data_IF_022755171097
#
_entry.id   IF_022755171097
#
_cell.length_a   1.000
_cell.length_b   1.000
_cell.length_c   1.000
_cell.angle_alpha   90.00
_cell.angle_beta   90.00
_cell.angle_gamma   90.00
#
_symmetry.space_group_name_H-M   'P 1'
#
loop_
_entity.id
_entity.type
_entity.pdbx_description
1 polymer ?
#
# COMPACT_ATOMS: atom_id res chain seq x y z
N UNK A 1 -16.51 44.76 3.74
CA UNK A 1 -16.21 44.08 3.65
C UNK A 1 -16.14 42.95 2.63
N UNK A 2 -15.89 43.04 1.30
CA UNK A 2 -15.86 42.33 -0.21
C UNK A 2 -15.99 40.92 0.25
N UNK A 3 -16.80 40.20 -0.25
CA UNK A 3 -16.16 38.39 -0.72
C UNK A 3 -15.57 38.55 -1.62
N UNK A 4 -14.83 37.61 -1.44
CA UNK A 4 -13.52 37.04 -2.63
C UNK A 4 -14.60 36.02 -2.78
N UNK A 5 -14.92 35.61 -4.04
CA UNK A 5 -15.29 34.40 -4.61
C UNK A 5 -14.44 33.63 -4.73
N UNK A 6 -15.03 32.24 -3.65
CA UNK A 6 -13.50 31.11 -3.95
C UNK A 6 -13.77 30.13 -5.29
N UNK A 7 -13.21 30.58 -6.29
CA UNK A 7 -12.81 29.61 -7.11
C UNK A 7 -12.23 28.47 -7.04
N UNK A 8 -13.09 26.96 -7.05
CA UNK A 8 -12.54 26.19 -6.60
C UNK A 8 -11.13 25.69 -7.03
N UNK A 9 -9.89 26.12 -6.43
CA UNK A 9 -8.40 25.73 -7.44
C UNK A 9 -8.64 24.22 -7.01
N UNK A 10 -7.73 23.46 -8.49
CA UNK A 10 -7.52 21.98 -8.54
C UNK A 10 -6.65 21.94 -6.96
N UNK A 11 -6.93 20.71 -6.18
CA UNK A 11 -5.66 20.85 -5.22
C UNK A 11 -4.29 21.02 -5.21
N UNK A 12 -4.15 20.18 -6.42
CA UNK A 12 -2.58 19.98 -7.02
C UNK A 12 -2.18 22.18 -7.76
N UNK A 13 -3.13 22.24 -8.08
CA UNK A 13 -2.96 23.94 -7.85
C UNK A 13 -2.62 24.84 -7.17
N UNK A 14 -3.49 24.73 -6.17
CA UNK A 14 -3.56 24.95 -4.83
C UNK A 14 -2.20 25.33 -3.94
N UNK A 15 -1.96 23.40 -4.17
CA UNK A 15 -0.59 23.13 -3.17
C UNK A 15 0.70 23.91 -4.04
N UNK A 16 0.28 23.86 -5.07
CA UNK A 16 1.84 24.32 -6.24
C UNK A 16 1.76 25.99 -5.96
N UNK A 17 0.93 26.89 -5.33
CA UNK A 17 1.07 27.92 -5.29
C UNK A 17 1.04 28.30 -3.90
N UNK A 18 0.65 27.27 -3.25
CA UNK A 18 1.14 27.75 -1.30
C UNK A 18 2.49 26.95 -1.24
N UNK A 19 3.25 25.99 -2.00
CA UNK A 19 4.46 25.53 -1.56
C UNK A 19 5.60 25.93 -2.63
N UNK A 20 4.61 26.14 -3.38
CA UNK A 20 5.78 26.42 -5.01
C UNK A 20 6.89 27.55 -5.21
N UNK A 21 8.17 27.57 -5.38
CA UNK A 21 9.16 28.39 -5.26
C UNK A 21 10.23 27.20 -4.60
N UNK A 22 11.54 28.09 -5.23
CA UNK A 22 12.74 27.51 -4.85
C UNK A 22 12.70 27.33 -3.43
N UNK A 23 12.05 28.42 -2.80
CA UNK A 23 12.82 28.66 -1.54
C UNK A 23 12.00 28.12 -0.29
N UNK A 24 11.02 27.88 -0.42
CA UNK A 24 9.80 27.77 0.87
C UNK A 24 10.04 26.41 1.16
N UNK A 25 10.23 25.42 0.21
CA UNK A 25 10.97 24.09 0.69
C UNK A 25 11.80 23.66 1.49
N UNK A 26 13.14 24.59 1.38
CA UNK A 26 14.00 25.04 1.28
C UNK A 26 14.29 25.22 3.01
N UNK A 27 13.36 26.42 3.20
CA UNK A 27 12.91 27.09 4.68
C UNK A 27 12.39 25.85 5.11
N UNK A 28 11.56 25.08 4.80
CA UNK A 28 10.46 24.36 5.45
C UNK A 28 11.51 23.12 6.08
N UNK A 29 12.57 22.94 5.57
CA UNK A 29 13.34 21.87 5.60
C UNK A 29 14.42 22.22 6.87
N UNK A 30 15.10 23.80 6.44
CA UNK A 30 15.58 23.65 7.99
C UNK A 30 15.21 24.04 9.20
N UNK A 31 13.60 24.40 9.14
CA UNK A 31 12.68 24.95 10.11
C UNK A 31 12.48 23.40 11.33
N UNK A 32 12.34 22.41 10.22
CA UNK A 32 12.09 20.93 10.88
C UNK A 32 13.25 20.72 11.85
N UNK A 33 14.34 20.99 11.94
CA UNK A 33 15.17 20.93 12.90
C UNK A 33 15.34 22.18 14.26
N UNK A 34 13.89 22.62 14.49
CA UNK A 34 13.35 23.61 15.20
C UNK A 34 13.91 24.90 14.86
N UNK A 35 13.27 25.84 15.66
CA UNK A 35 13.33 27.59 15.91
C UNK A 35 14.89 27.79 15.44
N UNK A 36 14.76 28.73 14.32
CA UNK A 36 16.05 29.36 13.81
C UNK A 36 15.83 31.34 13.42
N UNK A 37 16.87 31.99 13.55
CA UNK A 37 16.94 33.18 13.30
C UNK A 37 17.05 33.56 12.00
N UNK A 38 17.02 35.06 11.62
CA UNK A 38 16.90 35.35 9.86
C UNK A 38 18.39 34.76 9.26
N UNK A 39 19.57 35.52 10.65
CA UNK A 39 20.91 35.00 9.45
C UNK A 39 21.43 33.43 9.76
N UNK A 40 20.65 32.83 10.42
CA UNK A 40 20.54 31.20 10.22
C UNK A 40 20.13 30.46 9.15
N UNK A 41 19.09 30.51 9.07
CA UNK A 41 18.10 30.69 7.96
C UNK A 41 19.14 31.21 6.22
N UNK A 42 19.52 32.31 6.21
CA UNK A 42 20.18 32.81 4.92
C UNK A 42 21.53 32.04 4.82
N UNK A 43 22.21 31.88 6.18
CA UNK A 43 23.64 31.50 5.79
C UNK A 43 23.46 29.68 5.51
N UNK A 44 21.99 29.02 5.87
CA UNK A 44 21.85 27.30 5.54
C UNK A 44 21.50 27.04 3.89
N UNK A 45 20.74 28.21 3.76
CA UNK A 45 20.36 28.45 2.25
C UNK A 45 21.64 28.82 0.79
N UNK A 46 21.99 29.57 1.28
CA UNK A 46 23.30 29.81 1.06
C UNK A 46 23.44 31.49 -0.02
N UNK A 47 22.82 30.71 -1.59
CA UNK A 47 22.90 32.39 -2.36
C UNK A 47 21.12 33.00 -2.38
N UNK A 48 20.45 33.01 -1.29
CA UNK A 48 19.31 33.29 -1.20
C UNK A 48 19.52 35.01 -0.74
N UNK A 49 18.70 35.50 -1.31
CA UNK A 49 18.93 37.53 -1.68
C UNK A 49 18.31 37.33 -0.08
N UNK A 50 18.63 38.48 0.75
CA UNK A 50 17.72 38.91 2.12
C UNK A 50 16.29 39.76 1.70
N UNK A 51 16.18 39.87 0.66
CA UNK A 51 14.57 40.48 0.43
C UNK A 51 13.85 39.02 -0.27
N UNK A 52 14.59 38.35 -0.58
CA UNK A 52 13.66 37.20 -1.09
C UNK A 52 13.54 36.36 0.21
N UNK A 53 14.36 36.06 0.95
CA UNK A 53 14.73 35.69 2.02
C UNK A 53 12.89 35.97 3.03
N UNK A 54 13.28 37.32 2.89
CA UNK A 54 12.36 38.02 3.70
C UNK A 54 10.63 37.84 3.01
N UNK A 55 10.48 38.16 1.84
CA UNK A 55 9.23 38.06 1.18
C UNK A 55 9.19 36.25 1.78
N UNK A 56 9.51 35.55 1.16
CA UNK A 56 9.08 34.14 1.07
C UNK A 56 8.76 33.27 3.06
N UNK A 57 9.24 34.04 3.87
CA UNK A 57 9.55 34.40 5.17
C UNK A 57 7.79 34.81 5.56
N UNK A 58 7.46 35.79 5.37
CA UNK A 58 5.97 36.96 5.49
C UNK A 58 4.83 36.15 4.80
N UNK A 59 4.96 35.11 3.29
CA UNK A 59 4.20 34.62 2.51
C UNK A 59 3.68 33.35 3.38
N UNK A 60 5.02 32.88 3.88
CA UNK A 60 4.58 31.44 4.53
C UNK A 60 4.19 31.88 5.86
N UNK A 61 4.36 33.02 6.77
CA UNK A 61 3.75 33.28 7.92
C UNK A 61 1.82 34.11 7.54
N UNK A 62 1.52 34.53 6.67
CA UNK A 62 0.59 34.94 6.40
C UNK A 62 -0.14 33.34 5.89
N UNK A 63 0.22 32.91 5.42
CA UNK A 63 0.02 31.14 4.91
C UNK A 63 -0.26 30.34 5.80
N UNK A 64 0.17 30.35 7.00
CA UNK A 64 -0.14 30.01 8.20
C UNK A 64 1.10 28.95 8.63
N UNK A 65 2.00 28.58 7.71
CA UNK A 65 3.12 27.74 8.01
C UNK A 65 4.22 27.69 8.70
N UNK A 66 4.60 28.99 9.14
CA UNK A 66 5.42 29.75 10.14
C UNK A 66 4.94 30.10 10.73
N UNK A 67 5.46 30.26 12.05
CA UNK A 67 5.37 31.77 13.09
C UNK A 67 6.54 32.21 13.68
N UNK A 68 6.35 33.18 13.46
CA UNK A 68 7.59 34.62 14.03
C UNK A 68 7.29 34.43 15.32
N UNK A 69 8.70 34.59 16.20
CA UNK A 69 8.67 35.41 17.62
C UNK A 69 9.52 36.26 17.71
N UNK A 70 9.21 37.53 18.28
CA UNK A 70 10.22 39.02 18.61
C UNK A 70 10.87 38.59 19.73
N UNK A 71 11.94 38.30 20.44
CA UNK A 71 12.38 38.50 21.72
C UNK A 71 12.76 39.69 21.87
N UNK A 72 12.30 40.27 23.17
CA UNK A 72 12.43 41.65 23.25
C UNK A 72 13.95 41.30 24.81
N UNK A 73 14.93 41.02 24.47
CA UNK A 73 16.24 41.23 24.78
C UNK A 73 17.58 42.39 24.84
N UNK A 74 18.21 42.67 25.27
CA UNK A 74 19.30 43.77 25.08
C UNK A 74 19.96 43.89 23.61
N UNK A 75 19.79 42.44 23.07
CA UNK A 75 19.86 42.57 21.61
C UNK A 75 18.28 41.86 21.03
N UNK A 76 17.49 42.84 20.60
CA UNK A 76 16.29 42.39 19.47
C UNK A 76 16.66 41.45 18.58
N UNK A 77 16.19 40.42 18.71
CA UNK A 77 15.94 39.14 17.89
C UNK A 77 15.25 38.75 17.16
N UNK A 78 14.85 37.82 16.26
CA UNK A 78 13.39 37.27 16.05
C UNK A 78 13.96 36.09 15.12
N UNK A 79 13.19 35.10 15.91
CA UNK A 79 12.65 33.43 15.56
C UNK A 79 12.25 33.27 14.79
N UNK A 80 11.90 31.67 13.56
CA UNK A 80 11.21 31.06 13.04
C UNK A 80 11.05 29.81 13.27
N UNK A 81 9.66 29.69 13.38
CA UNK A 81 9.37 27.73 13.57
C UNK A 81 8.20 27.84 12.85
N UNK A 82 7.76 26.42 12.70
CA UNK A 82 6.68 25.64 11.55
C UNK A 82 5.91 25.83 12.80
N UNK A 83 4.73 26.64 11.89
CA UNK A 83 3.10 25.93 13.03
C UNK A 83 3.19 24.56 12.87
N UNK A 84 1.80 24.05 13.51
CA UNK A 84 1.72 22.44 13.41
C UNK A 84 0.88 22.19 12.25
N UNK A 85 0.35 23.51 11.09
CA UNK A 85 0.16 22.82 9.37
C UNK A 85 1.29 23.19 9.09
N UNK A 86 2.85 23.75 9.12
CA UNK A 86 4.06 23.80 8.55
C UNK A 86 4.56 22.23 9.21
N UNK A 87 4.62 21.78 10.14
CA UNK A 87 4.50 20.68 10.29
C UNK A 87 4.05 19.12 9.69
N UNK A 88 3.21 19.33 9.68
CA UNK A 88 1.81 18.47 8.89
C UNK A 88 2.44 17.89 6.92
N UNK A 89 3.03 19.43 7.06
CA UNK A 89 3.81 20.15 5.31
C UNK A 89 4.84 19.14 5.33
N UNK A 90 5.66 18.49 6.31
CA UNK A 90 7.18 18.16 6.19
C UNK A 90 6.67 16.49 5.65
N UNK A 91 5.49 16.33 5.61
CA UNK A 91 5.17 14.50 5.58
C UNK A 91 5.51 14.71 3.68
N UNK A 92 5.64 15.91 2.89
CA UNK A 92 5.57 16.24 1.34
C UNK A 92 7.12 16.17 1.25
N UNK A 93 8.29 16.88 2.28
CA UNK A 93 9.35 16.91 1.80
C UNK A 93 9.80 15.61 1.53
N UNK A 94 9.56 14.51 2.98
CA UNK A 94 9.85 13.58 2.88
C UNK A 94 9.73 12.18 1.07
N UNK A 95 8.22 12.83 1.04
CA UNK A 95 7.98 12.04 0.07
C UNK A 95 8.75 12.47 -1.31
N UNK A 96 8.81 13.64 -1.49
CA UNK A 96 9.52 14.52 -2.77
C UNK A 96 10.72 13.60 -2.61
N UNK A 97 11.81 13.63 -1.35
CA UNK A 97 12.90 13.35 -1.18
C UNK A 97 12.82 11.77 -1.54
N UNK A 98 12.09 11.27 -0.84
CA UNK A 98 11.87 9.80 -1.17
C UNK A 98 11.86 9.13 -3.15
N UNK A 99 11.05 10.09 -3.49
CA UNK A 99 10.82 9.86 -5.03
C UNK A 99 11.89 10.11 -5.93
N UNK A 100 12.93 11.12 -5.34
CA UNK A 100 14.13 11.93 -6.14
C UNK A 100 15.00 10.73 -6.21
N UNK A 101 15.25 10.33 -5.00
CA UNK A 101 16.45 9.19 -4.72
C UNK A 101 16.03 7.46 -5.29
N UNK A 102 14.78 7.50 -6.08
CA UNK A 102 14.57 6.40 -6.58
C UNK A 102 14.47 6.54 -7.90
N UNK A 103 14.62 7.65 -8.42
CA UNK A 103 14.95 8.61 -9.79
C UNK A 103 16.33 8.30 -9.68
N UNK A 104 17.20 9.00 -9.44
CA UNK A 104 18.62 9.24 -9.21
C UNK A 104 18.98 7.45 -9.78
N UNK A 105 18.82 6.56 -8.77
CA UNK A 105 18.31 4.94 -9.01
C UNK A 105 18.31 4.13 -10.18
N UNK A 106 16.88 5.25 -11.05
CA UNK A 106 16.37 4.19 -12.22
C UNK A 106 16.82 5.32 -12.54
N UNK A 107 17.60 5.83 -13.30
CA UNK A 107 18.56 6.83 -14.12
C UNK A 107 20.03 5.98 -14.57
N UNK A 108 20.91 5.65 -13.22
CA UNK A 108 21.77 4.99 -13.56
C UNK A 108 22.13 3.64 -13.64
N UNK A 109 20.54 3.10 -13.37
CA UNK A 109 20.80 1.78 -13.84
C UNK A 109 20.15 1.53 -15.79
N UNK A 110 19.18 2.89 -16.07
CA UNK A 110 19.36 3.29 -17.32
C UNK A 110 20.57 2.94 -18.18
N UNK A 111 21.63 2.84 -17.57
CA UNK A 111 23.02 3.42 -18.75
C UNK A 111 23.83 2.31 -18.68
N UNK A 112 23.03 1.18 -17.49
CA UNK A 112 24.06 -0.55 -17.65
C UNK A 112 23.58 -1.56 -17.91
N UNK A 113 22.41 -1.24 -18.70
CA UNK A 113 21.58 -2.61 -19.43
C UNK A 113 22.59 -3.39 -20.50
N UNK A 114 22.79 -4.45 -20.61
CA UNK A 114 22.83 -5.39 -21.85
C UNK A 114 21.99 -5.16 -22.97
N UNK A 115 21.96 -5.70 -24.00
CA UNK A 115 20.95 -6.45 -24.71
C UNK A 115 20.86 -8.08 -24.77
N UNK A 116 19.39 -8.31 -25.11
CA UNK A 116 18.97 -9.75 -24.41
C UNK A 116 19.52 -10.20 -25.62
N UNK A 117 19.49 -11.83 -24.48
CA UNK A 117 19.82 -13.39 -25.74
C UNK A 117 18.97 -13.85 -24.81
N UNK A 118 18.39 -14.68 -25.90
CA UNK A 118 18.04 -16.16 -26.07
C UNK A 118 16.80 -16.70 -24.94
N UNK A 119 15.46 -16.36 -25.86
CA UNK A 119 14.55 -17.20 -26.39
C UNK A 119 13.54 -18.29 -25.35
N UNK A 120 12.78 -17.14 -24.34
CA UNK A 120 11.51 -17.64 -24.03
C UNK A 120 10.26 -16.68 -24.40
N UNK A 121 9.63 -16.88 -25.91
CA UNK A 121 8.80 -16.57 -26.37
C UNK A 121 7.54 -17.17 -25.70
N UNK A 122 6.60 -16.64 -25.30
CA UNK A 122 5.43 -16.66 -24.03
C UNK A 122 4.46 -16.94 -25.49
N UNK A 123 4.38 -16.08 -26.37
CA UNK A 123 3.13 -15.49 -27.24
C UNK A 123 4.16 -15.77 -28.75
N UNK A 124 2.60 -15.79 -29.58
CA UNK A 124 3.07 -16.13 -31.09
C UNK A 124 3.13 -15.11 -31.66
N UNK A 125 3.66 -14.29 -32.54
CA UNK A 125 3.56 -12.95 -33.27
C UNK A 125 2.84 -13.44 -34.55
N UNK A 126 1.55 -13.22 -35.13
CA UNK A 126 0.58 -13.14 -35.82
C UNK A 126 0.99 -12.00 -37.04
N UNK A 127 1.25 -11.88 -38.18
CA UNK A 127 1.51 -10.55 -38.74
C UNK A 127 0.56 -10.27 -39.66
N UNK A 128 -0.58 -9.56 -39.21
CA UNK A 128 -1.66 -8.98 -39.53
C UNK A 128 -2.34 -8.26 -38.43
N UNK A 129 -2.99 -7.21 -37.91
CA UNK A 129 -3.78 -6.33 -36.96
C UNK A 129 -3.67 -7.50 -35.82
N UNK A 130 -2.26 -7.30 -34.80
CA UNK A 130 -1.60 -8.16 -33.93
C UNK A 130 -2.97 -8.66 -32.63
N UNK A 131 -3.80 -9.40 -32.93
CA UNK A 131 -4.25 -10.52 -31.61
C UNK A 131 -2.94 -11.61 -31.64
N UNK A 132 -2.02 -10.88 -30.07
CA UNK A 132 -1.31 -12.03 -29.57
C UNK A 132 -2.05 -13.11 -29.15
N UNK A 133 -1.71 -14.14 -29.91
CA UNK A 133 -2.50 -15.94 -29.21
C UNK A 133 -1.20 -16.38 -28.06
N UNK A 134 -1.72 -16.18 -26.84
CA UNK A 134 -1.64 -17.45 -25.96
C UNK A 134 -1.67 -18.57 -26.14
N UNK A 135 -0.22 -19.53 -25.02
CA UNK A 135 -0.95 -21.03 -25.21
C UNK A 135 -2.06 -21.14 -25.04
N UNK A 136 -2.18 -22.63 -24.51
CA UNK A 136 -3.37 -23.09 -24.30
C UNK A 136 -2.94 -23.38 -22.78
N UNK A 137 -4.16 -23.05 -21.79
CA UNK A 137 -3.99 -22.96 -20.46
C UNK A 137 -3.23 -24.06 -19.78
N UNK A 138 -3.25 -25.76 -20.07
CA UNK A 138 -2.60 -26.43 -19.73
C UNK A 138 -0.73 -26.53 -20.54
N UNK A 139 -0.61 -26.06 -21.28
CA UNK A 139 0.73 -25.20 -21.49
C UNK A 139 1.25 -24.36 -20.53
N UNK A 140 0.34 -23.70 -20.63
CA UNK A 140 0.59 -22.37 -19.76
C UNK A 140 0.74 -22.75 -18.36
N UNK A 141 0.02 -23.89 -17.99
CA UNK A 141 0.48 -24.19 -16.17
C UNK A 141 1.54 -24.64 -16.20
N UNK A 142 1.89 -25.98 -17.12
CA UNK A 142 3.14 -26.86 -17.03
C UNK A 142 4.23 -25.78 -17.40
N UNK A 143 4.19 -24.53 -17.82
CA UNK A 143 5.67 -23.66 -18.26
C UNK A 143 6.03 -22.85 -17.06
N UNK A 144 4.52 -22.56 -16.33
CA UNK A 144 4.97 -21.64 -14.87
C UNK A 144 5.81 -22.03 -13.93
N UNK A 145 5.45 -24.06 -13.84
CA UNK A 145 5.66 -25.19 -12.79
C UNK A 145 7.19 -25.12 -13.57
N UNK A 146 7.93 -25.20 -14.61
CA UNK A 146 8.98 -25.41 -14.92
C UNK A 146 9.83 -24.11 -14.95
N UNK A 147 9.15 -23.13 -14.65
CA UNK A 147 9.84 -21.17 -14.48
C UNK A 147 10.19 -21.06 -12.82
N UNK A 148 8.88 -21.82 -12.24
CA UNK A 148 9.22 -21.88 -10.83
C UNK A 148 9.99 -22.66 -10.11
N UNK A 149 10.07 -24.05 -10.79
CA UNK A 149 10.80 -25.36 -10.40
C UNK A 149 12.61 -24.70 -10.32
N UNK A 150 12.71 -24.32 -11.73
CA UNK A 150 14.13 -23.76 -12.27
C UNK A 150 14.46 -22.53 -11.44
N UNK A 151 13.64 -21.46 -10.68
CA UNK A 151 13.92 -19.75 -10.01
C UNK A 151 14.76 -20.06 -9.07
N UNK A 152 15.90 -19.06 -8.91
CA UNK A 152 16.45 -18.99 -7.56
C UNK A 152 15.73 -18.50 -6.23
N UNK A 153 15.10 -17.73 -7.00
CA UNK A 153 14.19 -16.81 -6.11
C UNK A 153 12.60 -16.73 -6.45
N UNK A 154 11.39 -17.08 -5.70
CA UNK A 154 10.16 -16.07 -6.25
C UNK A 154 9.85 -15.26 -5.04
N UNK A 155 9.24 -14.02 -5.97
CA UNK A 155 8.82 -13.16 -5.08
C UNK A 155 7.16 -12.45 -5.41
N UNK A 156 6.60 -13.17 -4.39
CA UNK A 156 4.85 -13.37 -4.77
C UNK A 156 4.31 -11.80 -4.23
N UNK A 157 3.32 -11.31 -5.42
CA UNK A 157 2.76 -10.19 -4.86
C UNK A 157 1.08 -10.37 -4.86
N UNK A 158 0.23 -9.94 -3.86
CA UNK A 158 -1.12 -10.75 -3.98
C UNK A 158 -2.18 -9.23 -3.66
N UNK A 159 -2.54 -8.88 -4.35
CA UNK A 159 -4.05 -8.13 -4.37
C UNK A 159 -5.39 -8.98 -3.72
N UNK A 160 -6.27 -8.17 -3.70
CA UNK A 160 -7.97 -8.16 -3.13
C UNK A 160 -7.98 -9.63 -4.42
N UNK A 161 -7.56 -9.66 -5.34
CA UNK A 161 -8.55 -10.85 -5.99
C UNK A 161 -8.08 -12.09 -5.40
N UNK A 162 -6.89 -12.14 -4.96
CA UNK A 162 -6.77 -12.97 -4.44
C UNK A 162 -8.10 -13.62 -3.43
N UNK A 163 -8.44 -12.66 -3.08
CA UNK A 163 -10.08 -12.94 -2.03
C UNK A 163 -11.21 -13.18 -3.05
N UNK A 164 -11.30 -13.16 -3.96
CA UNK A 164 -12.60 -13.26 -5.06
C UNK A 164 -12.60 -14.77 -5.54
N UNK A 165 -10.85 -15.45 -5.47
CA UNK A 165 -10.83 -16.86 -5.40
C UNK A 165 -11.80 -17.49 -3.89
N UNK A 166 -12.02 -16.59 -3.20
CA UNK A 166 -12.68 -17.49 -2.02
C UNK A 166 -13.85 -16.86 -1.65
N UNK A 167 -14.77 -16.00 -3.10
CA UNK A 167 -16.03 -16.16 -2.84
C UNK A 167 -16.15 -14.58 -1.99
N UNK A 168 -15.31 -14.07 -2.03
CA UNK A 168 -15.41 -12.84 -1.27
C UNK A 168 -14.75 -11.50 -2.18
N UNK A 169 -16.06 -10.77 -2.59
CA UNK A 169 -15.48 -9.22 -3.96
C UNK A 169 -15.82 -8.05 -2.60
N UNK A 170 -15.15 -7.20 -2.14
CA UNK A 170 -15.01 -6.15 -1.14
C UNK A 170 -15.98 -5.16 -2.09
N UNK A 171 -15.85 -5.31 -3.36
CA UNK A 171 -16.71 -4.17 -4.47
C UNK A 171 -18.15 -4.64 -4.93
N UNK A 172 -18.76 -5.33 -4.37
CA UNK A 172 -19.64 -5.83 -4.89
C UNK A 172 -21.09 -5.76 -4.09
N UNK A 173 -22.02 -5.39 -4.22
CA UNK A 173 -23.33 -5.50 -3.49
C UNK A 173 -23.67 -6.72 -3.02
N UNK A 174 -23.52 -7.85 -3.75
CA UNK A 174 -23.92 -9.04 -3.06
C UNK A 174 -23.22 -10.03 -1.93
N UNK A 175 -22.06 -9.54 -1.98
CA UNK A 175 -21.16 -9.78 -0.71
C UNK A 175 -21.44 -8.90 0.65
N UNK A 176 -21.40 -7.50 0.17
CA UNK A 176 -21.73 -6.45 1.48
C UNK A 176 -23.37 -6.68 1.90
N UNK A 177 -24.72 -7.31 1.16
CA UNK A 177 -25.57 -7.63 1.41
C UNK A 177 -25.58 -8.44 2.25
N UNK A 178 -24.91 -9.57 1.83
CA UNK A 178 -24.64 -10.78 2.63
C UNK A 178 -23.92 -10.79 4.04
N UNK A 179 -22.98 -10.15 3.80
CA UNK A 179 -22.19 -9.87 5.09
C UNK A 179 -22.77 -8.90 6.36
N UNK A 180 -22.83 -8.07 5.49
CA UNK A 180 -23.30 -6.36 6.49
C UNK A 180 -24.78 -5.90 6.23
N UNK A 181 -25.67 -6.86 6.45
CA UNK A 181 -27.36 -6.09 5.80
C UNK A 181 -27.13 -4.99 6.50
N UNK A 182 -27.23 -4.56 7.63
CA UNK A 182 -27.67 -3.39 8.28
C UNK A 182 -27.03 -1.92 7.72
N UNK A 183 -25.95 -2.23 6.70
CA UNK A 183 -24.83 -0.86 6.48
C UNK A 183 -25.51 -1.43 4.98
N UNK A 184 -25.82 -2.46 4.21
CA UNK A 184 -26.56 -2.56 3.11
C UNK A 184 -27.84 -1.31 3.59
N UNK A 185 -28.57 -1.87 4.32
CA UNK A 185 -30.23 -0.85 3.99
C UNK A 185 -30.20 0.41 4.59
N UNK A 186 -28.81 1.25 4.99
CA UNK A 186 -28.52 2.44 5.23
C UNK A 186 -27.80 2.94 4.10
N UNK A 187 -27.74 2.41 2.69
CA UNK A 187 -27.08 2.82 1.83
C UNK A 187 -26.13 2.80 1.17
N UNK A 188 -25.36 1.64 1.65
CA UNK A 188 -23.66 0.82 1.21
C UNK A 188 -24.21 0.05 0.04
N UNK A 189 -23.40 0.55 -1.12
CA UNK A 189 -23.54 -0.77 -1.65
C UNK A 189 -22.44 -1.55 -1.87
N UNK A 190 -21.09 -1.64 -1.58
CA UNK A 190 -20.17 -2.64 -1.00
C UNK A 190 -19.04 -2.07 0.28
N UNK A 191 -18.68 -3.05 0.64
CA UNK A 191 -17.45 -2.73 1.89
C UNK A 191 -16.67 -2.00 1.65
N UNK A 192 -16.30 -1.80 0.35
CA UNK A 192 -15.00 -0.75 0.28
C UNK A 192 -15.60 0.56 0.55
N UNK A 193 -16.92 1.10 0.53
CA UNK A 193 -17.73 2.16 0.69
C UNK A 193 -16.99 1.98 1.96
N UNK A 194 -17.64 1.37 3.38
CA UNK A 194 -17.96 1.00 4.57
C UNK A 194 -16.61 1.24 5.22
N UNK A 195 -15.66 0.60 4.86
CA UNK A 195 -14.36 1.09 4.82
C UNK A 195 -13.58 2.54 4.83
N UNK A 196 -14.60 2.90 3.65
CA UNK A 196 -13.98 4.84 3.42
C UNK A 196 -15.23 5.61 4.58
N UNK A 197 -16.38 5.00 5.08
CA UNK A 197 -17.00 5.71 5.30
C UNK A 197 -16.58 5.81 6.73
N UNK A 198 -16.02 4.51 7.84
CA UNK A 198 -15.49 4.31 8.60
C UNK A 198 -13.99 4.78 8.62
N UNK A 199 -13.39 5.43 7.67
CA UNK A 199 -11.81 5.23 7.80
C UNK A 199 -11.66 6.59 9.22
N UNK A 200 -12.19 7.53 9.53
CA UNK A 200 -12.05 8.37 10.14
C UNK A 200 -12.65 8.50 12.00
N UNK A 201 -11.93 7.99 12.80
CA UNK A 201 -12.62 8.11 14.23
C UNK A 201 -12.74 9.47 14.96
N UNK A 202 -14.25 9.80 15.96
CA UNK A 202 -13.99 11.38 16.34
C UNK A 202 -14.98 10.78 17.36
N UNK A 203 -15.21 11.71 18.58
CA UNK A 203 -16.10 11.69 19.86
C UNK A 203 -17.49 11.15 19.44
N UNK A 204 -17.88 11.99 17.71
CA UNK A 204 -19.18 11.92 17.71
C UNK A 204 -19.77 10.33 16.88
N UNK A 205 -18.94 9.84 16.48
CA UNK A 205 -18.74 8.67 15.54
C UNK A 205 -18.13 7.66 16.31
N UNK A 206 -17.58 7.81 17.53
CA UNK A 206 -16.61 6.12 18.28
C UNK A 206 -17.33 5.11 18.06
N UNK A 207 -18.75 4.66 18.49
CA UNK A 207 -19.53 3.90 18.83
C UNK A 207 -19.90 3.55 16.96
N UNK A 208 -20.66 3.95 16.64
CA UNK A 208 -20.34 3.26 14.79
C UNK A 208 -19.39 3.12 14.30
N UNK A 209 -18.27 3.88 14.51
CA UNK A 209 -16.98 3.43 14.42
C UNK A 209 -16.28 1.87 14.50
N UNK A 210 -16.51 1.51 16.18
CA UNK A 210 -16.36 0.45 16.49
C UNK A 210 -17.11 -0.73 16.43
N UNK A 211 -18.13 -0.24 16.22
CA UNK A 211 -19.58 -1.21 15.60
C UNK A 211 -19.24 -1.68 14.25
N UNK A 212 -19.05 -1.52 13.12
CA UNK A 212 -18.59 -1.66 12.41
C UNK A 212 -16.88 -2.23 11.96
N UNK A 213 -16.12 -1.29 12.80
CA UNK A 213 -14.66 -2.43 12.90
C UNK A 213 -14.49 -3.53 13.69
N UNK A 214 -15.49 -3.91 14.57
CA UNK A 214 -15.29 -5.11 14.86
C UNK A 214 -15.72 -6.32 14.50
N UNK A 215 -17.32 -6.04 13.68
CA UNK A 215 -17.87 -7.22 13.04
C UNK A 215 -16.53 -7.50 11.94
N UNK A 216 -16.42 -6.20 11.33
CA UNK A 216 -15.19 -6.37 10.11
C UNK A 216 -14.30 -7.17 10.26
N UNK A 217 -13.32 -6.64 11.95
CA UNK A 217 -12.45 -7.37 11.65
C UNK A 217 -12.44 -8.71 12.36
N UNK A 218 -13.45 -8.93 13.09
CA UNK A 218 -13.96 -10.69 13.01
C UNK A 218 -14.18 -10.96 11.79
N UNK A 219 -15.30 -10.78 10.97
CA UNK A 219 -15.34 -11.80 9.75
C UNK A 219 -14.23 -12.17 9.17
N UNK A 220 -13.31 -11.04 8.93
CA UNK A 220 -11.96 -10.98 7.71
C UNK A 220 -10.72 -11.34 8.53
N UNK A 221 -10.56 -10.81 9.39
CA UNK A 221 -9.45 -11.36 10.29
C UNK A 221 -9.24 -12.59 11.12
N UNK A 222 -10.49 -13.15 11.97
CA UNK A 222 -10.76 -14.08 13.02
C UNK A 222 -11.61 -15.30 13.00
N UNK A 223 -12.87 -15.22 11.99
CA UNK A 223 -13.82 -16.26 12.10
C UNK A 223 -13.34 -17.48 11.54
N UNK A 224 -12.56 -16.99 10.00
CA UNK A 224 -13.00 -18.00 9.41
C UNK A 224 -10.78 -18.45 9.31
N UNK A 225 -10.29 -19.70 8.90
CA UNK A 225 -8.99 -20.54 8.76
C UNK A 225 -8.70 -19.51 7.75
N UNK A 226 -7.07 -19.97 7.07
CA UNK A 226 -6.91 -19.73 6.15
C UNK A 226 -7.35 -19.72 5.02
N UNK A 227 -7.30 -19.27 3.67
CA UNK A 227 -8.68 -19.27 2.59
C UNK A 227 -7.50 -20.55 1.86
N UNK A 228 -8.26 -21.56 0.82
CA UNK A 228 -8.01 -22.98 0.32
C UNK A 228 -6.77 -21.84 -1.33
N UNK A 229 -7.21 -20.46 -1.26
CA UNK A 229 -6.19 -20.25 -2.55
C UNK A 229 -4.74 -19.53 -1.52
N UNK A 230 -4.48 -19.58 -0.13
CA UNK A 230 -3.56 -18.75 0.13
C UNK A 230 -3.16 -20.01 0.65
N UNK A 231 -3.03 -20.93 0.42
CA UNK A 231 -2.62 -22.30 1.20
C UNK A 231 -1.97 -23.05 0.07
N UNK A 232 -2.39 -22.64 -1.09
CA UNK A 232 -2.02 -23.29 -1.91
C UNK A 232 -0.86 -22.25 -2.61
N UNK A 233 -1.21 -20.78 -2.59
CA UNK A 233 0.04 -20.09 -2.58
C UNK A 233 1.32 -20.70 -1.69
N UNK A 234 1.17 -21.20 -0.17
CA UNK A 234 1.87 -21.29 0.56
C UNK A 234 2.83 -22.49 0.05
N UNK A 235 1.90 -23.48 -0.57
CA UNK A 235 2.39 -24.78 -1.35
C UNK A 235 3.34 -24.73 -2.50
N UNK A 236 3.17 -23.67 -3.13
CA UNK A 236 4.29 -23.09 -4.30
C UNK A 236 5.06 -22.54 -3.63
N UNK A 237 5.00 -22.18 -2.64
CA UNK A 237 6.19 -21.18 -1.60
C UNK A 237 7.26 -22.14 -1.16
N UNK A 238 6.64 -22.47 -0.17
CA UNK A 238 7.08 -23.27 1.43
C UNK A 238 8.52 -23.70 1.48
N UNK A 239 9.12 -24.41 -0.01
CA UNK A 239 9.99 -25.05 -0.15
C UNK A 239 11.00 -24.39 -1.34
N UNK A 240 11.41 -22.94 -1.29
CA UNK A 240 11.50 -22.08 -2.02
C UNK A 240 12.08 -21.17 -1.83
N UNK A 241 13.02 -20.59 -2.00
CA UNK A 241 13.71 -18.91 -1.57
C UNK A 241 12.42 -18.11 -2.16
N UNK A 242 11.91 -17.59 -0.77
CA UNK A 242 10.86 -16.50 -1.49
C UNK A 242 10.34 -15.49 -0.41
N UNK A 243 9.37 -14.18 -0.92
CA UNK A 243 9.12 -13.42 -0.33
C UNK A 243 7.75 -13.13 -0.56
N UNK A 244 7.18 -12.60 -0.03
CA UNK A 244 5.35 -11.90 -0.24
C UNK A 244 5.54 -10.51 0.14
N UNK A 245 5.09 -9.93 -0.87
CA UNK A 245 4.11 -8.51 -0.45
C UNK A 245 2.84 -8.29 -0.47
N UNK A 246 2.18 -8.01 0.16
CA UNK A 246 0.42 -7.71 -0.41
C UNK A 246 0.27 -6.39 0.16
N UNK A 247 -0.69 -6.10 -0.72
CA UNK A 247 -1.67 -5.00 -0.71
C UNK A 247 -3.02 -5.33 0.11
N UNK A 248 -3.03 -6.40 0.57
CA UNK A 248 -4.03 -7.03 1.99
C UNK A 248 -3.93 -6.86 3.24
N UNK A 249 -4.43 -6.67 4.06
CA UNK A 249 -4.11 -6.69 5.68
C UNK A 249 -5.40 -7.31 6.08
N UNK A 250 -6.18 -8.17 5.56
CA UNK A 250 -7.07 -9.07 6.27
C UNK A 250 -6.62 -10.56 7.28
N UNK A 251 -5.37 -10.35 6.95
CA UNK A 251 -4.53 -11.40 7.90
C UNK A 251 -4.47 -12.42 7.25
N UNK A 252 -4.95 -12.80 5.88
CA UNK A 252 -4.85 -14.45 5.73
C UNK A 252 -3.90 -15.01 5.30
N UNK A 253 -2.57 -14.55 5.04
CA UNK A 253 -1.00 -14.71 4.41
C UNK A 253 -0.48 -15.15 5.87
N UNK A 254 -0.52 -14.31 7.34
CA UNK A 254 -0.37 -14.85 8.08
C UNK A 254 -0.84 -16.24 8.85
N UNK A 255 -2.03 -16.50 8.48
CA UNK A 255 -2.74 -18.03 8.72
C UNK A 255 -2.15 -19.09 8.10
N UNK A 256 -1.15 -19.13 6.95
CA UNK A 256 -0.68 -20.09 5.90
C UNK A 256 0.24 -20.80 6.78
N UNK A 257 1.03 -20.72 7.62
CA UNK A 257 2.31 -21.40 8.42
C UNK A 257 2.99 -20.39 7.56
N UNK A 258 3.18 -19.74 6.76
CA UNK A 258 4.25 -18.98 5.74
C UNK A 258 5.22 -18.06 7.26
N UNK A 259 6.91 -18.11 6.71
CA UNK A 259 7.09 -17.11 8.26
C UNK A 259 7.07 -15.61 7.82
N UNK A 260 6.35 -15.74 8.89
CA UNK A 260 6.09 -13.92 9.13
C UNK A 260 7.11 -12.64 8.80
N UNK A 261 8.68 -13.42 8.91
CA UNK A 261 9.59 -12.05 8.41
C UNK A 261 10.12 -12.42 7.15
N UNK A 262 9.15 -13.14 6.08
CA UNK A 262 8.81 -12.96 4.54
C UNK A 262 8.32 -12.48 4.22
N UNK A 263 6.99 -11.72 4.78
CA UNK A 263 5.94 -11.18 4.63
C UNK A 263 5.76 -9.98 4.90
N UNK A 264 5.69 -8.79 4.02
CA UNK A 264 6.18 -7.41 4.00
C UNK A 264 4.38 -6.89 3.52
N UNK A 265 4.02 -6.12 4.27
CA UNK A 265 1.99 -5.37 4.33
C UNK A 265 2.02 -3.83 4.57
N UNK A 266 2.67 -3.33 3.21
CA UNK A 266 3.11 -2.06 2.97
C UNK A 266 2.20 -1.13 3.29
N UNK A 267 0.67 -1.81 3.64
CA UNK A 267 -0.72 -0.93 4.66
C UNK A 267 -1.09 -1.37 5.34
N UNK A 268 -0.44 -1.79 6.27
CA UNK A 268 -0.89 -2.53 7.73
C UNK A 268 -1.32 -3.88 7.66
N UNK A 269 -1.56 -4.60 8.86
CA UNK A 269 -2.18 -5.65 8.80
C UNK A 269 -3.21 -5.40 10.06
N UNK A 270 -4.93 -6.17 9.58
CA UNK A 270 -5.89 -6.15 10.33
C UNK A 270 -5.61 -7.21 11.75
N UNK A 271 -4.21 -7.88 11.90
CA UNK A 271 -4.02 -8.07 13.33
C UNK A 271 -3.69 -7.34 14.21
N UNK A 272 -3.49 -5.75 14.01
CA UNK A 272 -3.12 -5.32 15.03
C UNK A 272 -3.81 -3.44 15.09
N UNK A 273 -4.20 -3.27 16.16
CA UNK A 273 -4.00 -1.65 16.44
C UNK A 273 -3.57 -0.85 16.66
N UNK A 274 -3.38 0.69 16.49
CA UNK A 274 -2.35 1.77 16.62
C UNK A 274 -2.51 2.66 17.38
N UNK A 275 -2.24 3.60 17.93
CA UNK A 275 -2.48 4.83 18.31
C UNK A 275 -2.76 6.12 16.70
N UNK A 276 -4.12 6.66 17.47
CA UNK A 276 -4.69 7.44 16.31
C UNK A 276 -3.97 8.87 15.95
N UNK A 277 -3.36 9.26 17.26
CA UNK A 277 -2.47 10.60 17.35
C UNK A 277 -0.89 10.51 16.77
N UNK A 278 -0.50 8.35 16.70
CA UNK A 278 0.68 7.53 16.67
C UNK A 278 2.00 8.76 18.08
N UNK A 279 0.98 8.38 18.69
CA UNK A 279 2.48 8.85 20.28
C UNK A 279 3.33 8.09 19.88
N UNK A 280 3.60 6.79 19.91
CA UNK A 280 5.09 5.79 19.48
C UNK A 280 4.54 5.18 18.29
N UNK A 281 5.62 4.75 18.14
CA UNK A 281 5.73 3.55 16.74
C UNK A 281 5.60 2.09 17.06
N UNK A 282 4.37 1.90 17.82
CA UNK A 282 3.81 0.45 17.97
C UNK A 282 2.37 0.38 18.10
N UNK A 283 2.82 -1.16 17.61
CA UNK A 283 1.38 -1.91 17.39
C UNK A 283 0.56 -2.45 18.61
N UNK A 284 -0.58 -2.97 18.70
CA UNK A 284 -1.35 -3.72 19.54
C UNK A 284 -2.16 -4.92 18.92
N UNK A 285 -1.96 -6.27 19.27
CA UNK A 285 -2.79 -7.01 19.19
C UNK A 285 -4.00 -6.93 19.43
N UNK A 286 -4.84 -6.84 17.79
CA UNK A 286 -6.07 -6.08 17.86
C UNK A 286 -7.08 -7.27 18.67
N UNK A 287 -7.15 -8.78 18.51
CA UNK A 287 -7.94 -9.82 18.82
C UNK A 287 -8.24 -9.23 20.27
N UNK A 288 -7.88 -9.33 21.47
CA UNK A 288 -8.37 -9.05 22.78
C UNK A 288 -9.47 -7.98 22.72
N UNK A 289 -9.20 -6.58 22.29
CA UNK A 289 -10.03 -6.06 21.94
C UNK A 289 -11.67 -6.33 21.23
N UNK A 290 -10.99 -7.18 20.44
CA UNK A 290 -12.41 -6.94 19.15
C UNK A 290 -13.46 -8.14 20.10
N UNK A 291 -12.80 -9.45 20.70
CA UNK A 291 -13.40 -10.01 21.52
C UNK A 291 -13.93 -9.18 22.68
N UNK A 292 -13.60 -8.30 23.25
CA UNK A 292 -14.12 -7.84 24.48
C UNK A 292 -15.38 -7.00 23.96
N UNK A 293 -15.36 -6.28 22.83
CA UNK A 293 -16.04 -5.41 22.07
C UNK A 293 -17.68 -6.04 21.34
N UNK A 294 -17.20 -7.28 21.11
CA UNK A 294 -18.34 -8.30 20.55
C UNK A 294 -18.98 -9.13 21.93
N UNK A 295 -18.43 -9.25 23.36
CA UNK A 295 -18.88 -9.72 24.39
C UNK A 295 -19.60 -8.78 24.99
N UNK A 296 -19.56 -6.94 24.87
CA UNK A 296 -20.03 -6.32 25.83
C UNK A 296 -21.04 -5.50 25.05
N UNK A 297 -21.15 -6.14 23.51
CA UNK A 297 -22.11 -5.35 22.68
C UNK A 297 -23.19 -6.16 23.19
N UNK A 298 -24.47 -5.12 23.84
CA UNK A 298 -26.26 -5.87 24.11
C UNK A 298 -26.86 -5.16 22.59
N UNK A 299 -27.66 -6.15 22.14
CA UNK A 299 -28.13 -6.73 21.31
C UNK A 299 -29.62 -5.08 21.03
N UNK A 300 -30.00 -4.69 22.06
CA UNK A 300 -30.55 -3.55 22.53
C UNK A 300 -30.41 -1.84 22.39
N UNK A 301 -28.78 -1.95 22.58
CA UNK A 301 -27.98 -0.76 23.40
C UNK A 301 -26.75 -0.71 22.23
N UNK A 302 -26.44 -1.55 21.52
CA UNK A 302 -25.41 -1.49 20.47
C UNK A 302 -24.22 -1.59 21.82
N UNK A 303 -22.75 -1.10 21.65
CA UNK A 303 -21.59 -1.17 21.95
C UNK A 303 -21.68 -0.45 22.99
N UNK A 304 -20.98 -0.31 24.30
CA UNK A 304 -21.00 -0.25 25.24
C UNK A 304 -19.73 1.50 25.11
N UNK A 305 -19.79 2.84 25.73
CA UNK A 305 -18.39 3.75 25.47
C UNK A 305 -17.15 3.40 26.58
N UNK A 306 -17.22 2.38 27.08
CA UNK A 306 -16.58 1.77 28.22
C UNK A 306 -15.62 0.52 27.22
N UNK A 307 -16.44 -0.32 25.98
CA UNK A 307 -15.81 -0.88 25.39
C UNK A 307 -14.33 -0.12 24.09
N UNK A 308 -14.46 1.01 23.96
CA UNK A 308 -13.82 1.59 23.15
C UNK A 308 -12.21 1.30 23.51
N UNK A 309 -11.66 0.83 22.52
CA UNK A 309 -9.97 0.83 22.37
C UNK A 309 -9.63 2.43 22.84
N UNK A 310 -8.41 2.18 23.51
CA UNK A 310 -8.34 3.32 24.23
C UNK A 310 -6.23 3.22 24.02
N UNK A 311 -5.25 3.94 23.71
CA UNK A 311 -3.97 4.21 23.64
C UNK A 311 -3.67 3.94 24.94
N UNK A 312 -2.88 2.83 25.70
CA UNK A 312 -2.71 2.56 26.63
C UNK A 312 -1.74 3.75 27.58
N UNK A 313 -0.81 4.24 26.38
CA UNK A 313 0.33 5.65 26.51
C UNK A 313 -0.20 6.70 26.76
N UNK A 314 -1.02 6.90 25.46
CA UNK A 314 -1.20 8.83 25.76
C UNK A 314 -2.73 9.03 25.89
N UNK A 315 -3.91 7.81 26.17
CA UNK A 315 -5.22 7.52 26.13
C UNK A 315 -5.96 7.89 24.81
N UNK A 316 -5.25 8.29 24.05
CA UNK A 316 -6.40 8.41 22.18
C UNK A 316 -6.40 7.33 22.01
N UNK A 317 -7.41 7.37 21.02
CA UNK A 317 -7.97 6.02 20.10
C UNK A 317 -7.06 5.33 19.46
N UNK A 318 -7.27 3.85 19.86
CA UNK A 318 -6.65 3.14 19.08
C UNK A 318 -7.92 2.51 18.00
N UNK A 319 -6.83 2.57 16.59
CA UNK A 319 -7.51 2.34 15.24
C UNK A 319 -6.98 0.95 14.76
N UNK A 320 -7.47 0.30 13.84
CA UNK A 320 -6.64 -0.49 13.03
C UNK A 320 -5.62 -0.32 12.50
N UNK A 321 -4.77 -0.93 12.04
CA UNK A 321 -3.33 -0.49 11.85
C UNK A 321 -3.58 -0.97 10.01
N UNK A 322 -4.29 0.25 9.89
CA UNK A 322 -4.37 0.29 8.41
C UNK A 322 -4.40 1.57 7.40
N UNK A 323 -3.61 1.54 6.38
CA UNK A 323 -3.36 2.96 6.23
C UNK A 323 -4.68 4.07 5.39
N UNK A 324 -5.83 3.38 5.38
CA UNK A 324 -6.61 4.41 5.77
C UNK A 324 -7.34 4.62 6.61
N UNK A 325 -6.94 4.07 7.84
CA UNK A 325 -7.33 4.28 9.16
C UNK A 325 -6.36 5.55 8.94
N UNK A 326 -6.91 7.23 9.15
CA UNK A 326 -6.09 8.46 8.93
C UNK A 326 -4.94 8.60 9.78
N UNK A 327 -4.13 7.98 9.79
CA UNK A 327 -2.99 8.09 10.73
C UNK A 327 -1.43 8.51 10.15
N UNK A 328 -1.21 9.31 11.46
CA UNK A 328 -0.07 10.20 10.59
C UNK A 328 1.22 9.28 10.13
N UNK A 329 1.74 7.91 10.34
CA UNK A 329 1.92 7.04 10.54
C UNK A 329 1.59 5.72 10.49
N UNK A 330 2.07 4.47 9.58
CA UNK A 330 2.00 2.81 9.94
C UNK A 330 2.92 2.20 10.29
N UNK A 331 2.36 2.03 11.96
CA UNK A 331 3.71 1.63 12.42
C UNK A 331 3.79 -0.14 12.44
N UNK A 332 4.92 -0.56 12.33
CA UNK A 332 5.14 -1.84 11.76
C UNK A 332 5.44 -2.47 12.70
N UNK A 333 4.58 -4.28 12.96
CA UNK A 333 4.86 -5.46 13.87
C UNK A 333 6.24 -5.59 13.69
N UNK A 334 6.87 -6.04 15.08
CA UNK A 334 7.95 -6.69 14.66
C UNK A 334 8.42 -8.17 14.20
N UNK A 335 6.94 -9.09 13.84
CA UNK A 335 7.06 -10.34 13.63
C UNK A 335 6.62 -10.01 12.28
N UNK A 336 6.32 -9.32 11.09
CA UNK A 336 6.40 -8.82 10.16
C UNK A 336 7.36 -8.71 9.26
N UNK A 337 7.75 -8.49 8.19
CA UNK A 337 9.00 -8.08 7.33
C UNK A 337 9.17 -6.59 7.34
N UNK A 338 9.84 -5.81 7.78
CA UNK A 338 9.79 -4.65 7.54
C UNK A 338 10.34 -4.17 6.26
N UNK A 339 9.74 -2.63 5.76
CA UNK A 339 10.38 -2.56 4.57
C UNK A 339 12.23 -2.57 3.86
N UNK A 340 12.81 -2.64 4.78
CA UNK A 340 14.17 -2.71 4.64
C UNK A 340 14.39 -4.25 3.92
N UNK A 341 13.38 -5.43 4.78
CA UNK A 341 14.00 -6.77 4.54
C UNK A 341 13.72 -6.98 3.49
N UNK A 342 12.17 -6.53 3.09
CA UNK A 342 12.13 -6.75 1.14
C UNK A 342 12.64 -6.00 0.37
N UNK A 343 12.98 -5.12 0.80
CA UNK A 343 14.71 -4.51 0.00
C UNK A 343 15.73 -4.98 -0.05
N UNK A 344 16.39 -5.71 0.79
CA UNK A 344 17.30 -6.13 1.33
C UNK A 344 17.02 -7.78 0.11
N UNK A 345 16.07 -8.41 0.14
CA UNK A 345 15.64 -9.54 -0.42
C UNK A 345 15.82 -9.52 -1.82
N UNK A 346 14.83 -8.24 -2.65
CA UNK A 346 15.04 -7.83 -3.68
C UNK A 346 16.37 -7.63 -4.38
N UNK A 347 16.89 -7.03 -3.49
CA UNK A 347 18.57 -6.69 -4.06
C UNK A 347 19.16 -8.02 -4.08
N UNK A 348 19.25 -8.70 -3.42
CA UNK A 348 20.07 -9.87 -3.03
C UNK A 348 19.70 -11.00 -4.33
N UNK A 349 18.52 -10.69 -4.97
CA UNK A 349 17.51 -11.40 -6.23
C UNK A 349 18.51 -11.06 -7.48
N UNK A 350 19.08 -9.45 -7.63
CA UNK A 350 19.02 -9.35 -8.48
C UNK A 350 20.18 -10.10 -9.55
N UNK A 351 20.01 -10.00 -10.75
CA UNK A 351 20.65 -10.83 -11.93
C UNK A 351 20.59 -12.10 -11.91
N UNK A 352 19.71 -12.65 -10.65
CA UNK A 352 19.59 -14.02 -10.69
C UNK A 352 18.51 -14.75 -11.65
N UNK A 353 17.70 -15.82 -11.44
CA UNK A 353 16.75 -16.46 -11.86
C UNK A 353 15.60 -16.02 -10.95
N UNK A 354 14.49 -15.03 -11.15
CA UNK A 354 13.71 -14.91 -10.17
C UNK A 354 12.66 -15.21 -10.92
N UNK A 355 11.24 -15.24 -10.48
CA UNK A 355 9.98 -15.22 -10.93
C UNK A 355 9.41 -14.60 -9.98
N UNK A 356 8.59 -13.48 -10.63
CA UNK A 356 7.86 -12.28 -10.01
C UNK A 356 6.24 -13.12 -10.45
N UNK A 357 5.51 -13.47 -9.33
CA UNK A 357 4.24 -14.21 -8.95
C UNK A 357 3.78 -13.08 -8.68
N UNK A 358 2.65 -12.27 -9.56
CA UNK A 358 1.54 -11.23 -9.22
C UNK A 358 0.30 -12.49 -9.04
N UNK A 359 -0.50 -12.01 -8.33
CA UNK A 359 -2.01 -12.73 -7.82
C UNK A 359 -2.67 -11.68 -8.09
N UNK A 360 -4.07 -11.83 -8.52
CA UNK A 360 -5.27 -10.71 -8.59
C UNK A 360 -4.82 -9.14 -8.11
N UNK A 361 -3.77 -8.45 -8.31
CA UNK A 361 -3.24 -7.06 -8.18
C UNK A 361 -4.19 -6.22 -9.58
N UNK A 362 -5.00 -5.27 -8.73
CA UNK A 362 -5.64 -3.74 -9.74
C UNK A 362 -4.95 -2.96 -9.96
N UNK A 363 -5.40 -2.04 -10.23
CA UNK A 363 -5.05 -0.86 -10.89
C UNK A 363 -4.86 0.25 -10.00
N UNK A 364 -5.81 0.10 -8.69
CA UNK A 364 -6.02 1.08 -7.58
C UNK A 364 -4.91 1.58 -6.96
N UNK A 365 -3.92 0.54 -6.66
CA UNK A 365 -2.85 0.52 -5.71
C UNK A 365 -1.65 0.31 -6.35
N UNK A 366 -1.62 0.07 -7.85
CA UNK A 366 -0.39 -0.52 -8.98
C UNK A 366 0.94 -0.16 -8.64
N UNK A 367 1.89 0.67 -7.72
CA UNK A 367 2.56 1.13 -7.49
C UNK A 367 3.69 0.02 -6.73
N UNK A 368 2.37 -0.38 -5.57
CA UNK A 368 2.33 -1.71 -4.33
C UNK A 368 3.62 -2.92 -5.56
N UNK A 369 2.73 -3.54 -6.01
CA UNK A 369 3.10 -4.49 -6.77
C UNK A 369 3.10 -4.94 -8.33
N UNK A 370 1.98 -4.47 -8.83
CA UNK A 370 1.63 -4.45 -10.72
C UNK A 370 3.27 -3.79 -11.01
N UNK A 371 2.94 -2.35 -11.18
CA UNK A 371 4.51 -1.72 -11.39
C UNK A 371 5.63 -2.29 -11.47
N UNK A 372 5.99 -2.21 -9.92
CA UNK A 372 7.09 -2.98 -9.22
C UNK A 372 7.74 -3.93 -10.08
N UNK A 373 6.59 -5.29 -10.09
CA UNK A 373 7.53 -6.57 -10.75
C UNK A 373 7.50 -6.07 -12.18
N UNK A 374 6.73 -5.38 -13.10
CA UNK A 374 7.43 -5.30 -14.28
C UNK A 374 8.68 -4.62 -14.79
N UNK A 375 8.66 -3.55 -13.67
CA UNK A 375 9.76 -2.45 -13.84
C UNK A 375 11.20 -3.72 -13.42
N UNK A 376 11.03 -4.55 -12.12
CA UNK A 376 12.21 -5.15 -12.16
C UNK A 376 12.11 -6.30 -13.19
N UNK A 377 11.67 -7.14 -13.63
CA UNK A 377 11.35 -7.81 -14.79
C UNK A 377 11.83 -7.57 -16.00
N UNK A 378 11.59 -6.36 -16.69
CA UNK A 378 12.10 -5.56 -17.42
C UNK A 378 13.69 -5.50 -16.79
N UNK A 379 14.25 -5.28 -16.00
CA UNK A 379 15.20 -4.57 -15.38
C UNK A 379 16.31 -5.75 -15.13
N UNK A 380 16.01 -7.47 -15.07
CA UNK A 380 16.90 -8.47 -15.21
C UNK A 380 15.91 -9.41 -16.69
N UNK A 381 17.04 -9.67 -17.18
CA UNK A 381 16.78 -10.68 -18.22
C UNK A 381 16.50 -11.87 -17.72
N UNK A 382 17.00 -12.43 -16.85
CA UNK A 382 16.56 -13.46 -16.39
C UNK A 382 15.24 -13.96 -15.06
N UNK A 383 14.77 -13.07 -15.09
CA UNK A 383 13.42 -12.32 -14.38
C UNK A 383 12.37 -13.00 -15.22
N UNK A 384 11.02 -13.52 -14.83
CA UNK A 384 10.01 -13.47 -15.18
C UNK A 384 8.76 -12.90 -14.45
N UNK A 385 7.70 -12.54 -15.32
CA UNK A 385 6.78 -12.58 -14.84
C UNK A 385 5.57 -13.12 -14.83
N UNK A 386 5.18 -14.08 -13.68
CA UNK A 386 3.67 -14.81 -13.92
C UNK A 386 2.88 -14.02 -13.53
N UNK A 387 1.69 -13.54 -14.09
CA UNK A 387 0.24 -13.14 -13.50
C UNK A 387 -0.55 -13.71 -13.89
N UNK A 388 -1.04 -13.45 -13.32
CA UNK A 388 -2.94 -14.02 -12.57
C UNK A 388 -3.92 -13.22 -12.02
N UNK A 389 -4.67 -12.83 -13.24
CA UNK A 389 -5.85 -12.03 -12.95
C UNK A 389 -6.93 -12.42 -13.81
N UNK A 390 -7.94 -12.48 -13.39
CA UNK A 390 -9.05 -12.96 -14.08
C UNK A 390 -9.88 -11.35 -14.98
N UNK A 391 -9.59 -10.36 -14.47
CA UNK A 391 -9.78 -9.12 -14.66
C UNK A 391 -8.79 -8.22 -15.82
N UNK A 392 -7.69 -8.63 -14.87
CA UNK A 392 -6.60 -7.74 -16.25
C UNK A 392 -5.60 -8.36 -16.28
N UNK A 393 -5.83 -9.58 -17.03
CA UNK A 393 -4.56 -10.30 -17.18
C UNK A 393 -3.91 -9.89 -18.53
N UNK A 394 -3.82 -8.87 -19.15
CA UNK A 394 -2.75 -8.46 -20.39
C UNK A 394 -1.60 -8.12 -20.00
N UNK A 395 -0.45 -7.96 -20.19
CA UNK A 395 1.02 -7.52 -20.54
C UNK A 395 0.71 -6.72 -21.67
N UNK A 396 0.81 -4.72 -21.45
CA UNK A 396 0.70 -4.23 -22.40
C UNK A 396 1.60 -3.34 -22.46
N UNK A 397 3.44 -3.68 -21.86
CA UNK A 397 4.70 -3.35 -22.52
C UNK A 397 4.80 -4.12 -23.65
N UNK A 398 5.16 -4.65 -24.28
CA UNK A 398 5.47 -5.17 -25.11
C UNK A 398 6.96 -5.62 -25.14
N UNK A 399 7.86 -5.18 -24.47
CA UNK A 399 9.40 -5.25 -24.24
C UNK A 399 8.84 -6.57 -23.04
N UNK A 400 7.95 -6.83 -22.06
CA UNK A 400 7.46 -7.81 -21.21
C UNK A 400 7.43 -9.12 -22.21
N UNK A 401 6.95 -8.75 -23.39
CA UNK A 401 6.30 -10.28 -23.99
C UNK A 401 6.64 -11.35 -23.66
N UNK A 402 8.09 -11.39 -23.92
CA UNK A 402 9.03 -12.74 -24.03
C UNK A 402 9.25 -12.82 -22.49
N UNK A 403 9.27 -11.88 -21.25
CA UNK A 403 9.86 -12.09 -20.08
C UNK A 403 8.55 -12.51 -19.16
N UNK A 404 7.12 -12.92 -19.67
CA UNK A 404 5.52 -12.73 -18.87
C UNK A 404 4.91 -13.85 -19.71
N UNK A 405 4.10 -14.29 -18.34
CA UNK A 405 3.02 -15.08 -18.64
C UNK A 405 1.79 -14.84 -18.43
N UNK A 406 1.10 -14.92 -18.52
CA UNK A 406 -0.33 -14.62 -18.13
C UNK A 406 -1.33 -15.68 -18.17
N UNK A 407 -2.25 -15.52 -17.29
CA UNK A 407 -3.48 -16.28 -16.60
C UNK A 407 -4.62 -15.44 -16.84
N UNK A 408 -6.08 -15.60 -17.39
CA UNK A 408 -7.39 -14.28 -17.37
C UNK A 408 -8.14 -15.80 -16.93
N UNK A 409 -7.86 -16.78 -16.25
CA UNK A 409 -8.59 -17.67 -15.56
C UNK A 409 -8.71 -17.41 -14.14
N UNK A 410 -9.46 -18.50 -13.24
CA UNK A 410 -9.86 -17.65 -12.18
C UNK A 410 -8.62 -18.19 -11.03
N UNK A 411 -8.47 -16.87 -10.47
CA UNK A 411 -7.19 -17.22 -9.21
C UNK A 411 -6.78 -18.39 -8.90
N UNK A 412 -8.04 -18.70 -7.97
CA UNK A 412 -8.17 -20.05 -6.81
C UNK A 412 -7.25 -21.35 -7.88
N UNK A 413 -8.09 -21.61 -9.18
CA UNK A 413 -8.02 -22.55 -10.29
C UNK A 413 -6.58 -22.96 -10.40
N UNK A 414 -5.84 -21.95 -10.87
CA UNK A 414 -4.63 -21.51 -11.03
C UNK A 414 -3.73 -21.73 -10.10
N UNK A 415 -4.13 -20.65 -8.98
CA UNK A 415 -3.17 -21.64 -7.80
C UNK A 415 -3.21 -22.62 -7.44
N UNK A 416 -4.49 -23.37 -7.55
CA UNK A 416 -4.55 -25.13 -7.02
C UNK A 416 -3.36 -25.73 -8.10
N UNK A 417 -3.98 -25.48 -9.52
CA UNK A 417 -3.56 -26.44 -10.91
C UNK A 417 -1.87 -26.37 -10.37
N UNK A 418 -1.45 -24.78 -9.90
CA UNK A 418 0.06 -24.33 -9.42
C UNK A 418 0.67 -25.13 -8.58
N UNK A 419 -0.20 -25.15 -7.69
CA UNK A 419 0.81 -25.92 -6.50
C UNK A 419 0.31 -27.73 -6.14
N UNK A 420 -0.23 -28.20 -6.90
CA UNK A 420 -0.83 -29.61 -6.77
C UNK A 420 -0.06 -30.55 -8.13
N UNK A 421 0.47 -31.46 -8.28
CA UNK A 421 0.30 -32.20 -9.49
C UNK A 421 -0.65 -33.04 -9.99
N UNK A 422 -1.19 -33.25 -10.75
CA UNK A 422 -2.12 -34.13 -11.63
C UNK A 422 -3.89 -34.11 -11.22
N UNK A 423 -3.68 -32.99 -11.26
CA UNK A 423 -5.86 -32.53 -11.05
C UNK A 423 -5.43 -31.26 -11.88
N UNK A 424 -5.70 -31.13 -13.34
CA UNK A 424 -6.25 -29.84 -13.86
C UNK A 424 -7.40 -29.87 -13.09
N UNK A 425 -8.30 -28.91 -12.39
CA UNK A 425 -9.71 -28.82 -11.88
C UNK A 425 -10.56 -28.66 -13.60
N UNK A 426 -11.39 -29.14 -13.90
CA UNK A 426 -12.23 -29.60 -15.03
C UNK A 426 -12.56 -28.01 -15.08
N UNK A 427 -12.30 -27.23 -16.00
CA UNK A 427 -12.34 -25.97 -16.76
C UNK A 427 -14.06 -26.17 -17.45
N UNK A 428 -14.72 -25.20 -17.19
CA UNK A 428 -16.49 -25.29 -17.87
C UNK A 428 -15.55 -25.12 -18.79
N UNK A 429 -15.76 -26.14 -19.77
CA UNK A 429 -15.74 -26.84 -20.93
C UNK A 429 -17.25 -26.25 -21.93
N UNK A 430 -17.87 -25.14 -20.89
CA UNK A 430 -19.42 -25.05 -21.73
C UNK A 430 -19.46 -23.46 -21.71
N UNK A 431 -18.99 -22.47 -22.60
CA UNK A 431 -18.96 -21.26 -23.22
C UNK A 431 -18.38 -20.91 -24.59
N UNK A 432 -19.49 -21.66 -25.23
CA UNK A 432 -19.14 -21.52 -26.78
C UNK A 432 -20.50 -20.47 -27.48
#
# INVERSE_FOLDING_TARGET
MSYHETTTTDPLTGMIQLIGGRWKLMIMRELTAGPRRFGDLRRSLGDISQKVLTDALRTMEDDGLIHRVVYPEVTLHVEYSLTALGYEMTALLRTMTSCYANYITSVENLERSPKPSESTAFYKSSTTAATIELPDYKTRIRTAKALMADADYIIAGTGSGINVASNINLFDKKTAKRLFPAYYEQGFNCIDDMINAFSQISPENELAYWDFWSEYLWEFRYRHPASQAHLDLFHILKDKSHFVVSSNADGQLEKTGLDLKHIYLPLGSYSYLQCAFSCEEKVYDAQPYIEKILADTDSRIGIRPESIPRCPSCGDYLVPNHYRCRNVSLASADRLAHRKDFLYFLNHSLGKRVVFLEIGSGFRLQNIIRRPFEDFTRKNERACLIRINSKFPQITDERLLEQALSFGENEAEVLHDLAYEGQLTPADDARA
#
